data_IF_119867688747
#
_entry.id   IF_119867688747
#
_cell.length_a   1.000
_cell.length_b   1.000
_cell.length_c   1.000
_cell.angle_alpha   90.00
_cell.angle_beta   90.00
_cell.angle_gamma   90.00
#
_symmetry.space_group_name_H-M   'P 1'
#
loop_
_entity.id
_entity.type
_entity.pdbx_description
1 polymer ?
#
# COMPACT_ATOMS: atom_id res chain seq x y z
N UNK A 1 -4.48 -16.47 -8.35
CA UNK A 1 -4.71 -14.70 -9.09
C UNK A 1 -3.84 -14.43 -7.62
N UNK A 2 -3.46 -13.75 -8.05
CA UNK A 2 -2.30 -13.02 -6.93
C UNK A 2 -3.05 -11.84 -6.42
N UNK A 3 -3.80 -11.56 -4.93
CA UNK A 3 -4.56 -11.05 -5.17
C UNK A 3 -3.21 -9.47 -4.33
N UNK A 4 -4.01 -8.56 -5.00
CA UNK A 4 -3.71 -6.79 -5.32
C UNK A 4 -4.04 -6.33 -3.68
N UNK A 5 -2.86 -6.26 -2.80
CA UNK A 5 -3.24 -5.27 -1.87
C UNK A 5 -2.98 -3.96 -1.67
N UNK A 6 -3.76 -3.32 -1.45
CA UNK A 6 -3.73 -1.47 -1.74
C UNK A 6 -3.69 -1.15 0.02
N UNK A 7 -2.33 -0.18 -0.15
CA UNK A 7 -2.51 0.83 1.19
C UNK A 7 -2.38 2.42 0.58
N UNK A 8 -2.44 2.99 1.90
CA UNK A 8 -2.42 4.47 1.65
C UNK A 8 -0.87 4.73 1.85
N UNK A 9 -0.10 5.52 1.43
CA UNK A 9 1.23 6.03 1.88
C UNK A 9 0.82 7.28 2.84
N UNK A 10 1.83 7.62 3.92
CA UNK A 10 1.73 8.77 4.68
C UNK A 10 1.13 9.95 4.00
N UNK A 11 1.03 10.45 2.97
CA UNK A 11 0.57 11.64 2.49
C UNK A 11 -0.64 11.16 1.91
N UNK A 12 -1.66 9.86 2.16
CA UNK A 12 -2.59 9.71 1.82
C UNK A 12 -2.47 9.11 0.19
N UNK A 13 -1.51 8.93 -0.88
CA UNK A 13 -1.53 8.38 -1.65
C UNK A 13 -1.38 6.93 -1.90
N UNK A 14 -2.19 6.53 -2.49
CA UNK A 14 -2.18 4.70 -2.72
C UNK A 14 -1.09 4.46 -3.44
N UNK A 15 -0.87 2.98 -2.63
CA UNK A 15 0.70 2.01 -3.08
C UNK A 15 -0.19 0.73 -3.65
N UNK A 16 0.43 -0.29 -3.91
CA UNK A 16 0.00 -1.93 -4.18
C UNK A 16 1.01 -2.47 -3.86
N UNK A 17 0.69 -3.23 -2.91
CA UNK A 17 1.63 -4.38 -2.43
C UNK A 17 1.43 -5.67 -2.98
N UNK A 18 2.68 -6.16 -3.48
CA UNK A 18 2.94 -7.58 -3.92
C UNK A 18 4.08 -8.13 -3.61
N UNK A 19 4.17 -8.97 -2.83
CA UNK A 19 5.27 -10.20 -2.31
C UNK A 19 5.93 -9.53 -1.18
N UNK A 20 5.42 -8.47 -0.47
CA UNK A 20 6.36 -7.50 0.83
C UNK A 20 6.75 -6.32 -0.41
N UNK A 21 6.84 -5.94 -1.48
CA UNK A 21 7.11 -5.03 -2.03
C UNK A 21 6.55 -3.56 -2.37
N UNK A 22 6.64 -2.53 -2.17
CA UNK A 22 5.49 -1.76 -2.05
C UNK A 22 5.10 -1.08 -3.96
N UNK A 23 4.90 -0.90 -4.31
CA UNK A 23 4.61 0.01 -5.70
C UNK A 23 3.69 1.58 -5.41
N UNK A 24 4.36 2.78 -6.07
CA UNK A 24 3.63 3.75 -6.22
C UNK A 24 2.99 3.94 -7.43
N UNK A 25 2.20 4.74 -8.13
CA UNK A 25 1.87 5.65 -8.85
C UNK A 25 3.24 6.36 -9.47
N UNK A 26 3.29 5.81 -11.08
CA UNK A 26 4.04 6.53 -11.66
C UNK A 26 3.31 7.34 -12.93
N UNK A 27 2.89 6.57 -14.02
CA UNK A 27 1.83 7.43 -14.84
C UNK A 27 0.57 6.16 -15.34
N UNK A 28 0.12 7.01 -16.32
CA UNK A 28 -1.07 6.60 -17.11
C UNK A 28 0.28 5.86 -18.37
N UNK A 29 -0.17 4.78 -19.13
CA UNK A 29 0.20 3.98 -20.31
C UNK A 29 -0.71 4.66 -21.17
N UNK A 30 -0.93 4.08 -22.17
CA UNK A 30 -1.69 3.56 -23.51
C UNK A 30 -2.70 2.81 -22.91
N UNK A 31 -3.95 2.38 -24.18
CA UNK A 31 -4.54 1.35 -23.51
C UNK A 31 -5.61 1.11 -22.22
N UNK A 32 -5.33 2.00 -21.47
CA UNK A 32 -5.84 2.13 -19.95
C UNK A 32 -5.44 1.48 -18.81
N UNK A 33 -3.84 1.10 -19.37
CA UNK A 33 -2.57 1.18 -18.30
C UNK A 33 -2.22 1.99 -17.41
N UNK A 34 -1.87 1.25 -16.25
CA UNK A 34 -1.31 2.12 -15.42
C UNK A 34 0.20 1.47 -15.20
N UNK A 35 1.24 2.46 -14.66
CA UNK A 35 2.46 2.10 -14.48
C UNK A 35 2.92 2.36 -13.06
N UNK A 36 3.29 1.26 -12.05
CA UNK A 36 3.29 1.51 -10.75
C UNK A 36 5.17 1.26 -10.31
N UNK A 37 5.86 2.06 -10.06
CA UNK A 37 7.01 1.87 -9.61
C UNK A 37 7.75 1.87 -8.37
N UNK A 38 8.55 1.04 -7.99
CA UNK A 38 9.42 0.13 -6.72
C UNK A 38 9.02 1.63 -5.57
N UNK A 39 8.63 1.62 -4.36
CA UNK A 39 8.99 2.94 -3.35
C UNK A 39 10.13 3.02 -3.85
N UNK A 40 11.18 2.22 -3.78
CA UNK A 40 12.57 2.76 -3.18
C UNK A 40 13.53 3.23 -4.02
N UNK A 41 13.79 4.37 -4.25
CA UNK A 41 14.44 5.12 -5.37
C UNK A 41 15.99 4.23 -5.81
N UNK A 42 16.17 3.22 -5.26
CA UNK A 42 17.43 2.78 -5.91
C UNK A 42 17.03 1.89 -6.53
N UNK A 43 15.66 1.53 -6.56
CA UNK A 43 14.81 0.05 -7.31
C UNK A 43 14.74 0.74 -8.59
N UNK A 44 14.73 0.07 -9.77
CA UNK A 44 14.02 0.06 -11.15
C UNK A 44 12.62 -0.70 -11.37
N UNK A 45 12.43 -1.37 -10.03
CA UNK A 45 11.29 -2.26 -10.44
C UNK A 45 9.95 -2.24 -10.55
N UNK A 46 8.92 -2.06 -11.54
CA UNK A 46 7.93 -1.83 -11.85
C UNK A 46 6.67 -2.92 -12.02
N UNK A 47 5.47 -2.73 -11.95
CA UNK A 47 4.80 -3.48 -12.57
C UNK A 47 3.59 -2.71 -13.45
N UNK A 48 2.79 -3.33 -14.56
CA UNK A 48 1.48 -2.51 -14.83
C UNK A 48 0.61 -3.23 -14.63
N UNK A 49 -0.10 -2.70 -14.52
CA UNK A 49 -2.17 -2.96 -14.03
C UNK A 49 -2.90 -2.37 -14.74
N UNK A 50 -4.16 -2.96 -15.44
CA UNK A 50 -5.57 -2.50 -15.79
C UNK A 50 -6.15 -1.31 -14.75
N UNK A 51 -6.80 -0.48 -15.31
CA UNK A 51 -7.16 0.86 -14.58
C UNK A 51 -8.43 -0.28 -13.81
N UNK A 52 -8.94 -1.42 -14.27
CA UNK A 52 -9.83 -2.33 -13.22
C UNK A 52 -8.80 -3.00 -12.12
N UNK A 53 -7.47 -2.68 -12.00
CA UNK A 53 -7.17 -3.33 -10.83
C UNK A 53 -6.13 -4.30 -11.06
N UNK A 54 -6.22 -5.45 -12.02
CA UNK A 54 -5.79 -6.34 -12.48
C UNK A 54 -4.16 -5.93 -12.96
N UNK A 55 -3.27 -6.87 -12.08
CA UNK A 55 -2.02 -7.12 -12.56
C UNK A 55 -1.75 -7.39 -13.87
N UNK A 56 -0.88 -6.41 -15.19
CA UNK A 56 -0.83 -7.15 -16.20
C UNK A 56 0.60 -7.50 -16.62
N UNK A 57 1.27 -7.03 -15.97
CA UNK A 57 2.42 -7.44 -15.44
C UNK A 57 3.40 -7.46 -14.23
N UNK A 58 3.96 -8.61 -14.31
CA UNK A 58 4.45 -9.00 -12.69
C UNK A 58 6.01 -8.15 -12.09
N UNK A 59 6.22 -7.92 -10.90
CA UNK A 59 7.20 -7.29 -10.81
C UNK A 59 8.70 -7.99 -11.17
N UNK A 60 9.74 -7.19 -12.19
CA UNK A 60 10.93 -7.51 -11.97
C UNK A 60 11.61 -7.97 -10.92
N UNK A 61 12.94 -7.73 -11.20
CA UNK A 61 14.20 -8.10 -9.96
C UNK A 61 14.42 -6.85 -8.96
N UNK A 62 14.12 -7.11 -7.73
CA UNK A 62 13.96 -5.65 -7.29
C UNK A 62 16.15 -6.20 -6.67
N UNK A 63 16.87 -4.95 -6.64
CA UNK A 63 18.02 -4.86 -5.99
C UNK A 63 17.81 -4.47 -4.29
N UNK A 64 16.76 -4.88 -3.89
CA UNK A 64 16.37 -4.58 -2.19
C UNK A 64 15.62 -5.61 -1.66
N UNK A 65 16.10 -6.40 -0.48
CA UNK A 65 15.28 -7.22 0.08
C UNK A 65 13.21 -6.46 0.28
N UNK A 66 12.33 -7.77 0.18
CA UNK A 66 11.15 -7.37 0.53
C UNK A 66 11.09 -5.98 2.12
N UNK A 67 9.98 -5.22 2.10
CA UNK A 67 9.45 -4.50 3.42
C UNK A 67 9.42 -5.87 4.50
N UNK A 68 9.65 -5.69 5.54
CA UNK A 68 9.35 -6.34 7.02
C UNK A 68 7.70 -6.16 6.82
N UNK A 69 7.08 -7.39 7.17
CA UNK A 69 5.78 -7.60 7.38
C UNK A 69 5.02 -6.33 8.12
N UNK A 70 5.87 -5.98 10.09
CA UNK A 70 5.74 -5.83 10.59
C UNK A 70 5.32 -4.12 10.38
N UNK A 71 6.46 -3.66 9.62
CA UNK A 71 6.05 -2.32 9.12
C UNK A 71 4.90 -1.98 8.18
N UNK A 72 4.55 -2.79 7.19
CA UNK A 72 3.20 -2.78 6.36
C UNK A 72 2.17 -2.81 7.10
N UNK A 73 2.36 -3.94 7.93
CA UNK A 73 1.39 -3.73 9.05
C UNK A 73 1.23 -2.52 10.02
N UNK A 74 2.33 -2.09 10.39
CA UNK A 74 2.40 -0.40 11.24
C UNK A 74 1.28 0.38 10.19
N UNK A 75 1.83 0.56 9.16
CA UNK A 75 1.35 1.36 8.37
C UNK A 75 -0.20 1.58 7.83
N UNK A 76 -0.84 0.05 7.92
CA UNK A 76 -1.76 -0.23 7.85
C UNK A 76 -2.73 0.05 9.04
N UNK A 77 -2.37 0.14 10.15
CA UNK A 77 -3.20 0.34 10.75
C UNK A 77 -3.28 1.92 11.67
N UNK A 78 -1.78 2.57 11.33
CA UNK A 78 -1.67 4.01 11.22
C UNK A 78 -2.93 4.72 9.58
N UNK A 79 -3.11 4.06 8.63
CA UNK A 79 -3.92 4.28 8.01
C UNK A 79 -5.06 4.43 8.26
N UNK A 80 -5.40 3.25 8.90
CA UNK A 80 -7.24 2.94 9.65
C UNK A 80 -7.07 3.93 10.54
N UNK A 81 -5.80 4.48 11.72
CA UNK A 81 -6.27 4.99 12.57
C UNK A 81 -7.10 6.30 12.38
N UNK A 82 -5.86 6.87 11.18
CA UNK A 82 -5.86 8.68 10.93
C UNK A 82 -7.73 8.73 10.33
N UNK A 83 -7.84 7.69 9.63
CA UNK A 83 -9.65 7.22 9.09
C UNK A 83 -10.96 7.85 10.39
N UNK A 84 -10.34 6.88 11.61
CA UNK A 84 -11.52 6.13 12.70
C UNK A 84 -11.42 7.41 13.76
N UNK A 85 -10.02 8.29 13.22
CA UNK A 85 -9.66 9.55 14.57
C UNK A 85 -10.48 10.75 13.72
N UNK A 86 -10.47 10.78 12.21
CA UNK A 86 -11.64 12.02 11.98
C UNK A 86 -13.14 11.60 11.80
N UNK A 87 -13.67 9.92 11.65
CA UNK A 87 -15.00 10.24 12.04
C UNK A 87 -15.12 10.42 13.59
N UNK A 88 -14.37 9.98 14.60
CA UNK A 88 -14.56 10.20 15.96
C UNK A 88 -13.94 10.81 17.09
N UNK A 89 -13.73 11.96 16.39
CA UNK A 89 -13.15 13.23 16.55
C UNK A 89 -13.19 13.56 17.90
N UNK A 90 -13.83 13.21 18.54
CA UNK A 90 -14.00 13.39 20.58
C UNK A 90 -13.72 12.09 21.28
N UNK A 91 -13.77 10.48 20.58
CA UNK A 91 -12.59 9.63 21.31
C UNK A 91 -11.62 9.68 21.22
N UNK A 92 -10.78 9.43 22.43
CA UNK A 92 -9.28 9.52 22.94
C UNK A 92 -8.52 8.52 21.91
N UNK A 93 -7.22 8.61 21.31
CA UNK A 93 -6.71 8.67 20.51
C UNK A 93 -6.30 7.04 21.06
N UNK A 94 -5.98 7.08 22.09
CA UNK A 94 -5.47 5.52 22.68
C UNK A 94 -6.59 4.27 22.32
N UNK A 95 -8.48 5.48 22.46
CA UNK A 95 -9.42 3.93 22.74
C UNK A 95 -9.12 3.44 20.95
N UNK A 96 -9.18 4.51 19.98
CA UNK A 96 -9.49 4.05 18.41
C UNK A 96 -7.86 3.13 18.24
N UNK A 97 -7.01 3.20 18.66
CA UNK A 97 -5.85 2.04 18.25
C UNK A 97 -6.20 0.81 18.99
N UNK A 98 -6.71 0.92 20.36
CA UNK A 98 -6.91 -0.20 21.02
C UNK A 98 -7.86 -1.62 20.28
N UNK A 99 -8.81 -0.38 19.74
CA UNK A 99 -9.87 -1.15 19.27
C UNK A 99 -9.82 -1.82 17.57
N UNK A 100 -8.30 -0.67 17.00
CA UNK A 100 -7.45 -1.34 15.78
C UNK A 100 -6.50 -2.45 15.88
N UNK A 101 -6.10 -2.73 17.15
CA UNK A 101 -5.51 -3.58 17.22
C UNK A 101 -5.95 -4.95 17.87
N UNK A 102 -7.29 -5.03 18.67
CA UNK A 102 -7.51 -6.04 18.94
C UNK A 102 -8.67 -6.69 18.19
N UNK A 103 -9.39 -5.84 17.01
CA UNK A 103 -9.89 -6.50 15.87
C UNK A 103 -8.89 -7.15 14.90
N UNK A 104 -8.06 -7.26 14.59
CA UNK A 104 -6.77 -7.85 13.87
C UNK A 104 -6.70 -9.35 13.75
N UNK A 105 -7.56 -10.52 13.21
CA UNK A 105 -7.85 -11.38 13.64
C UNK A 105 -5.83 -12.11 13.42
#
# INVERSE_FOLDING_TARGET
MSELNKVLSERGKELIIINGYKFRFHKNLAHDMQRWKCTKSSCKSFIKTSQLGTILEEPGEHCHPPFETKDIQRQHINNQLKRKAVENICDRPLKILHQLIYFTP
#
